data_IF_111057946450
#
_entry.id   IF_111057946450
#
_cell.length_a   1.000
_cell.length_b   1.000
_cell.length_c   1.000
_cell.angle_alpha   90.00
_cell.angle_beta   90.00
_cell.angle_gamma   90.00
#
_symmetry.space_group_name_H-M   'P 1'
#
loop_
_entity.id
_entity.type
_entity.pdbx_description
1 polymer ?
#
# COMPACT_ATOMS: atom_id res chain seq x y z
N UNK A 1 -5.04 13.33 -21.39
CA UNK A 1 -5.48 12.25 -20.62
C UNK A 1 -3.48 11.56 -20.63
N UNK A 2 -3.90 10.71 -19.93
CA UNK A 2 -2.37 9.93 -19.96
C UNK A 2 -2.42 8.95 -21.49
N UNK A 3 -1.07 8.92 -21.31
CA UNK A 3 -0.42 8.21 -22.68
C UNK A 3 -0.99 7.04 -22.45
N UNK A 4 -0.80 6.56 -23.40
CA UNK A 4 -2.19 4.64 -23.77
C UNK A 4 -0.22 4.00 -23.84
N UNK A 5 0.15 2.88 -22.73
CA UNK A 5 0.87 2.06 -23.35
C UNK A 5 0.60 0.76 -22.79
N UNK A 6 1.22 0.15 -23.81
CA UNK A 6 0.87 -1.11 -23.85
C UNK A 6 1.77 -2.14 -22.51
N UNK A 7 2.90 -1.80 -22.59
CA UNK A 7 3.76 -2.17 -21.70
C UNK A 7 4.43 -1.06 -20.16
N UNK A 8 4.47 -1.12 -19.06
CA UNK A 8 5.23 -0.36 -18.47
C UNK A 8 6.22 -1.26 -17.14
N UNK A 9 7.54 -0.81 -17.79
CA UNK A 9 8.21 -1.49 -16.21
C UNK A 9 8.51 -0.36 -15.66
N UNK A 10 8.48 -0.15 -14.32
CA UNK A 10 9.00 0.78 -13.47
C UNK A 10 9.42 0.26 -12.12
N UNK A 11 10.02 1.14 -11.29
CA UNK A 11 10.54 1.72 -9.78
C UNK A 11 10.30 3.16 -9.48
N UNK A 12 9.04 3.61 -9.14
CA UNK A 12 8.21 4.55 -8.70
C UNK A 12 9.49 4.94 -7.15
N UNK A 13 9.63 6.44 -7.35
CA UNK A 13 10.04 6.70 -6.12
C UNK A 13 8.73 6.74 -5.03
N UNK A 14 9.80 6.30 -3.62
CA UNK A 14 8.90 6.18 -2.79
C UNK A 14 9.29 7.36 -1.43
N UNK A 15 8.40 8.27 -1.17
CA UNK A 15 8.61 9.38 -0.79
C UNK A 15 6.99 9.45 -0.10
N UNK A 16 7.08 9.89 1.20
CA UNK A 16 5.65 10.05 1.64
C UNK A 16 5.64 11.60 2.06
N UNK A 17 4.08 12.37 1.48
CA UNK A 17 3.90 13.78 1.53
C UNK A 17 4.37 14.71 2.50
N UNK A 18 4.21 13.83 3.96
CA UNK A 18 4.78 15.01 5.30
C UNK A 18 6.38 14.86 5.18
N UNK A 19 7.28 14.32 4.17
CA UNK A 19 8.80 14.26 3.87
C UNK A 19 9.08 14.72 2.60
N UNK A 20 8.37 15.63 1.72
CA UNK A 20 8.10 16.50 0.88
C UNK A 20 8.31 17.79 0.90
N UNK A 21 9.25 19.32 0.17
CA UNK A 21 9.18 20.48 0.03
C UNK A 21 7.39 20.73 -0.36
N UNK A 22 7.37 21.73 0.37
CA UNK A 22 6.05 22.34 -0.64
C UNK A 22 5.99 22.21 -1.97
N UNK A 23 7.15 22.50 -2.68
CA UNK A 23 6.84 22.41 -4.20
C UNK A 23 6.06 21.02 -4.49
N UNK A 24 7.05 20.02 -4.29
CA UNK A 24 6.62 18.51 -4.39
C UNK A 24 5.18 18.70 -4.10
N UNK A 25 4.69 19.05 -2.90
CA UNK A 25 3.31 18.67 -2.43
C UNK A 25 1.97 19.56 -3.55
N UNK A 26 2.54 20.80 -3.67
CA UNK A 26 1.74 21.75 -4.38
C UNK A 26 1.43 20.34 -6.40
N UNK A 27 2.87 20.05 -6.52
CA UNK A 27 3.13 19.62 -7.60
C UNK A 27 2.54 18.39 -7.93
N UNK A 28 2.54 17.34 -7.20
CA UNK A 28 2.20 15.74 -7.12
C UNK A 28 1.20 15.86 -6.28
N UNK A 29 0.84 16.29 -5.41
CA UNK A 29 -0.72 16.13 -4.49
C UNK A 29 -1.45 16.40 -4.36
N UNK A 30 -1.76 17.65 -5.36
CA UNK A 30 -2.55 18.68 -5.28
C UNK A 30 -3.97 18.17 -6.49
N UNK A 31 -4.83 18.90 -6.56
CA UNK A 31 -6.10 18.32 -7.72
C UNK A 31 -6.31 16.92 -7.28
N UNK A 32 -6.35 16.21 -8.34
CA UNK A 32 -7.13 14.68 -8.09
C UNK A 32 -6.01 14.23 -7.65
N UNK A 33 -4.74 14.16 -7.01
CA UNK A 33 -3.99 13.51 -6.33
C UNK A 33 -4.12 14.09 -4.73
N UNK A 34 -4.68 15.05 -4.42
CA UNK A 34 -4.84 15.08 -2.82
C UNK A 34 -5.06 14.00 -2.06
N UNK A 35 -5.54 13.14 -2.32
CA UNK A 35 -5.83 11.63 -1.84
C UNK A 35 -5.16 11.10 -1.20
N UNK A 36 -3.42 10.86 -1.74
CA UNK A 36 -2.43 10.07 -2.07
C UNK A 36 -1.82 10.53 -1.03
N UNK A 37 -0.78 9.65 -0.78
CA UNK A 37 -0.27 10.38 0.36
C UNK A 37 1.06 9.65 0.13
N UNK A 38 1.72 9.14 -0.75
CA UNK A 38 2.59 8.79 -1.36
C UNK A 38 3.15 8.65 -2.70
N UNK A 39 4.55 9.01 -3.16
CA UNK A 39 4.66 9.37 -4.61
C UNK A 39 4.38 8.06 -5.29
N UNK A 40 4.50 6.57 -5.20
CA UNK A 40 4.10 5.76 -5.78
C UNK A 40 3.04 5.55 -6.09
N UNK A 41 2.25 6.00 -5.30
CA UNK A 41 0.50 5.91 -5.37
C UNK A 41 0.52 6.76 -6.68
N UNK A 42 0.64 7.86 -6.62
CA UNK A 42 0.61 8.89 -7.59
C UNK A 42 0.85 8.74 -9.22
N UNK A 43 2.08 7.62 -9.21
CA UNK A 43 2.79 7.19 -9.94
C UNK A 43 2.26 6.11 -10.80
N UNK A 44 1.90 5.02 -10.01
CA UNK A 44 0.21 3.94 -10.33
C UNK A 44 -0.52 4.75 -10.92
N UNK A 45 -1.01 6.07 -10.18
CA UNK A 45 -2.18 6.89 -10.98
C UNK A 45 -2.04 7.08 -12.25
N UNK A 46 -0.97 7.60 -12.45
CA UNK A 46 -0.89 7.67 -13.85
C UNK A 46 -0.36 6.93 -14.97
N UNK A 47 -0.08 5.78 -14.67
CA UNK A 47 -0.03 4.68 -15.54
C UNK A 47 -1.09 3.39 -15.70
N UNK A 48 -2.06 4.13 -15.22
CA UNK A 48 -3.87 3.44 -15.53
C UNK A 48 -3.73 3.18 -16.70
N UNK A 49 -3.56 3.71 -17.44
CA UNK A 49 -4.06 3.78 -19.30
C UNK A 49 -2.67 2.93 -20.08
N UNK A 50 -2.30 1.71 -18.88
CA UNK A 50 -1.25 0.80 -20.19
C UNK A 50 -2.06 -0.77 -19.94
N UNK A 51 -1.88 -1.78 -21.21
CA UNK A 51 -2.42 -2.88 -21.01
C UNK A 51 -1.77 -3.93 -19.76
N UNK A 52 -0.41 -3.62 -19.79
CA UNK A 52 -0.17 -4.92 -18.72
C UNK A 52 1.72 -4.20 -18.32
N UNK A 53 2.01 -4.79 -17.39
CA UNK A 53 3.22 -4.29 -16.69
C UNK A 53 4.07 -4.60 -15.94
N UNK A 54 5.33 -4.39 -15.44
CA UNK A 54 5.89 -4.97 -14.31
C UNK A 54 6.30 -3.54 -13.10
N UNK A 55 5.90 -3.99 -11.69
CA UNK A 55 6.16 -2.44 -10.72
C UNK A 55 6.84 -3.63 -9.81
N UNK A 56 7.86 -2.31 -9.37
CA UNK A 56 8.28 -2.29 -7.71
C UNK A 56 7.77 -1.52 -7.05
N UNK A 57 7.43 -1.63 -5.96
CA UNK A 57 6.59 -1.03 -4.87
C UNK A 57 6.81 -1.16 -3.03
N UNK A 58 6.58 -0.31 -2.48
CA UNK A 58 6.44 -0.67 -1.29
C UNK A 58 5.45 -2.11 -0.92
N UNK A 59 5.61 -2.46 0.25
CA UNK A 59 4.84 -3.81 0.95
C UNK A 59 3.21 -3.21 0.99
N UNK A 60 3.50 -1.54 1.71
CA UNK A 60 2.47 -0.90 2.06
C UNK A 60 1.78 -0.32 1.03
N UNK A 61 1.71 -0.88 -0.44
CA UNK A 61 0.93 -0.94 -1.48
C UNK A 61 0.01 -1.74 -1.19
N UNK A 62 -0.18 -2.84 -0.79
CA UNK A 62 -0.90 -4.00 -0.56
C UNK A 62 -1.43 -4.37 0.86
N UNK A 63 -0.50 -3.31 2.05
CA UNK A 63 -0.44 -3.71 3.22
C UNK A 63 -1.27 -2.38 3.73
N UNK A 64 -1.15 -1.20 3.56
CA UNK A 64 -1.53 -0.07 4.38
C UNK A 64 -2.84 0.53 4.49
N UNK A 65 -3.11 1.07 5.02
CA UNK A 65 -4.49 1.41 5.17
C UNK A 65 -4.93 2.98 3.96
N UNK A 66 -3.68 3.89 4.38
CA UNK A 66 -3.39 4.69 3.26
C UNK A 66 -3.46 4.89 1.75
N UNK A 67 -3.36 3.52 1.82
CA UNK A 67 -2.84 2.68 0.24
C UNK A 67 -4.30 2.05 -0.17
N UNK A 68 -5.15 1.84 0.98
CA UNK A 68 -6.70 1.15 0.41
C UNK A 68 -7.30 2.24 -1.47
N UNK A 69 -7.03 3.45 -1.49
CA UNK A 69 -7.40 4.41 -2.64
C UNK A 69 -7.05 4.19 -3.76
N UNK A 70 -5.68 4.01 -3.98
CA UNK A 70 -4.91 3.40 -5.17
C UNK A 70 -5.07 1.71 -4.91
N UNK A 71 -4.64 1.42 -4.27
CA UNK A 71 -5.56 -0.24 -4.51
C UNK A 71 -6.42 -0.25 -5.31
N UNK A 72 -7.75 -0.03 -4.82
CA UNK A 72 -9.13 0.21 -5.34
C UNK A 72 -9.28 0.25 -6.70
N UNK A 73 -8.53 1.61 -7.22
CA UNK A 73 -8.27 2.00 -8.42
C UNK A 73 -7.66 1.25 -9.02
N UNK A 74 -6.69 0.61 -8.94
CA UNK A 74 -5.44 -0.46 -9.49
C UNK A 74 -6.39 -1.80 -9.87
N UNK A 75 -7.21 -2.39 -8.62
CA UNK A 75 -7.51 -3.48 -9.01
C UNK A 75 -9.27 -3.49 -9.97
N UNK A 76 -9.63 -2.43 -9.74
CA UNK A 76 -10.59 -2.23 -10.74
C UNK A 76 -10.51 -2.49 -12.35
N UNK A 77 -8.92 -2.17 -12.61
CA UNK A 77 -8.56 -2.47 -14.00
C UNK A 77 -7.83 -3.14 -14.19
N UNK A 78 -7.14 -3.67 -13.17
CA UNK A 78 -6.05 -4.73 -13.46
C UNK A 78 -5.75 -5.55 -12.69
N UNK A 79 -5.40 -7.23 -12.89
CA UNK A 79 -5.11 -8.16 -11.68
C UNK A 79 -3.94 -8.87 -11.98
N UNK A 80 -3.17 -8.58 -10.99
CA UNK A 80 -1.75 -8.92 -10.43
C UNK A 80 -1.52 -11.11 -10.81
N UNK A 81 -0.74 -10.95 -11.60
CA UNK A 81 -0.50 -12.74 -12.08
C UNK A 81 0.78 -13.23 -11.46
N UNK A 82 1.42 -12.80 -11.17
CA UNK A 82 2.89 -12.84 -10.61
C UNK A 82 3.28 -11.93 -9.68
N UNK A 83 3.63 -12.36 -8.25
CA UNK A 83 4.36 -11.23 -7.10
C UNK A 83 4.94 -12.05 -6.06
N UNK A 84 6.34 -10.97 -5.93
CA UNK A 84 7.76 -11.64 -5.55
C UNK A 84 7.31 -10.66 -4.27
N UNK A 85 7.54 -11.24 -3.21
CA UNK A 85 7.84 -9.92 -1.58
C UNK A 85 8.66 -10.51 -1.42
N UNK A 86 9.57 -9.23 -1.52
CA UNK A 86 11.16 -9.09 -0.13
C UNK A 86 11.18 -9.04 1.13
N UNK A 87 11.15 -9.83 1.74
CA UNK A 87 11.03 -9.75 3.07
C UNK A 87 12.43 -8.82 4.25
N UNK A 88 13.58 -9.27 3.06
CA UNK A 88 14.23 -8.46 3.47
C UNK A 88 14.89 -6.89 2.76
N UNK A 89 15.57 -6.14 3.56
CA UNK A 89 16.48 -5.08 2.37
C UNK A 89 16.54 -5.49 1.22
N UNK A 90 15.74 -4.86 0.17
CA UNK A 90 16.36 -4.57 -0.99
C UNK A 90 17.38 -3.55 -1.96
N UNK A 91 17.05 -2.61 -0.87
CA UNK A 91 17.46 -0.95 -1.16
C UNK A 91 18.52 -0.55 -0.20
N UNK A 92 19.36 -0.12 -0.18
CA UNK A 92 20.24 0.54 0.89
C UNK A 92 19.76 2.32 1.38
N UNK A 93 18.88 2.72 0.62
CA UNK A 93 18.46 4.10 0.46
C UNK A 93 16.93 3.94 1.54
N UNK A 94 16.29 2.69 1.90
CA UNK A 94 15.00 2.48 2.06
C UNK A 94 14.98 1.30 3.27
N UNK A 95 13.99 1.09 4.32
CA UNK A 95 13.29 0.33 5.21
C UNK A 95 12.88 -0.80 4.58
N UNK A 96 11.97 0.17 3.54
CA UNK A 96 10.39 -0.50 3.33
C UNK A 96 10.89 -1.52 2.44
N UNK A 97 10.05 -2.83 3.39
CA UNK A 97 10.44 -4.00 2.40
C UNK A 97 9.53 -3.85 1.40
N UNK A 98 9.67 -4.52 -0.04
CA UNK A 98 9.46 -4.11 -1.32
C UNK A 98 8.95 -5.36 -1.92
N UNK A 99 7.53 -5.26 -3.01
CA UNK A 99 7.26 -5.91 -3.94
C UNK A 99 7.38 -5.72 -5.39
N UNK A 100 7.51 -7.03 -6.22
CA UNK A 100 7.33 -6.86 -7.53
C UNK A 100 6.69 -7.56 -8.16
N UNK A 101 5.90 -6.77 -9.06
CA UNK A 101 4.54 -7.77 -9.65
C UNK A 101 4.15 -7.62 -10.68
N UNK A 102 4.00 -8.77 -11.60
CA UNK A 102 3.82 -8.61 -13.10
C UNK A 102 1.89 -8.32 -12.93
N UNK A 103 1.44 -7.47 -13.54
CA UNK A 103 0.04 -7.13 -13.63
C UNK A 103 -0.35 -7.31 -15.58
N UNK A 104 -1.99 -7.48 -15.68
CA UNK A 104 -2.31 -7.35 -16.67
C UNK A 104 -3.82 -6.68 -16.65
N UNK A 105 -4.42 -6.11 -17.58
CA UNK A 105 -5.55 -5.52 -17.57
C UNK A 105 -7.08 -6.49 -17.46
N UNK A 106 -7.53 -6.34 -16.66
CA UNK A 106 -8.46 -7.41 -16.88
C UNK A 106 -9.14 -7.57 -17.62
N UNK A 107 -9.39 -8.36 -17.80
CA UNK A 107 -10.92 -8.70 -19.49
C UNK A 107 -12.63 -9.07 -18.64
N UNK A 108 -12.45 -9.39 -17.32
CA UNK A 108 -13.58 -9.56 -16.59
C UNK A 108 -13.58 -8.73 -15.31
N UNK A 109 -14.79 -8.28 -15.00
CA UNK A 109 -14.67 -7.47 -13.49
C UNK A 109 -14.80 -8.92 -12.48
N UNK A 110 -13.95 -9.49 -11.80
CA UNK A 110 -13.72 -10.19 -10.90
C UNK A 110 -13.34 -9.44 -9.43
N UNK A 111 -14.23 -9.82 -7.78
CA UNK A 111 -13.80 -9.54 -6.69
C UNK A 111 -13.08 -10.13 -5.91
N UNK A 112 -12.09 -11.35 -6.61
CA UNK A 112 -11.06 -12.27 -6.32
C UNK A 112 -9.96 -11.87 -7.24
N UNK A 113 -8.78 -11.84 -6.83
CA UNK A 113 -7.95 -12.44 -7.64
C UNK A 113 -6.64 -13.03 -6.94
N UNK A 114 -6.29 -14.37 -7.26
CA UNK A 114 -5.59 -15.34 -6.65
C UNK A 114 -4.47 -15.04 -7.35
N UNK A 115 -3.32 -14.71 -7.00
CA UNK A 115 -1.53 -14.66 -7.27
C UNK A 115 -0.95 -15.74 -7.04
N UNK A 116 0.20 -16.52 -8.09
CA UNK A 116 1.24 -16.66 -7.44
C UNK A 116 2.48 -16.29 -7.05
N UNK A 117 2.56 -16.30 -5.96
CA UNK A 117 3.45 -15.66 -5.26
C UNK A 117 4.49 -16.22 -4.59
N UNK A 118 5.71 -15.57 -4.54
CA UNK A 118 7.07 -16.10 -3.99
C UNK A 118 7.94 -15.11 -3.11
N UNK A 119 8.31 -15.78 -1.98
CA UNK A 119 8.56 -14.65 -0.75
C UNK A 119 10.07 -14.84 -0.63
N UNK A 120 11.45 -14.49 -0.78
CA UNK A 120 12.44 -13.87 -0.60
C UNK A 120 13.05 -13.63 0.95
N UNK A 121 13.76 -14.18 1.30
CA UNK A 121 15.12 -15.11 0.77
C UNK A 121 14.75 -16.51 0.24
N UNK A 122 13.61 -16.89 1.45
CA UNK A 122 13.38 -18.25 1.57
C UNK A 122 12.69 -18.86 0.42
N UNK A 123 12.87 -18.24 -0.67
CA UNK A 123 12.27 -19.15 -2.09
C UNK A 123 10.84 -19.43 -1.94
N UNK A 124 10.06 -19.19 -0.51
CA UNK A 124 8.62 -19.86 -0.47
C UNK A 124 7.54 -19.03 -1.36
N UNK A 125 6.92 -20.32 -2.05
CA UNK A 125 5.84 -20.29 -2.92
C UNK A 125 4.31 -20.51 -2.14
N UNK A 126 3.81 -19.58 -2.30
CA UNK A 126 2.63 -19.31 -1.85
C UNK A 126 1.12 -18.65 -2.98
N UNK A 127 -0.20 -19.31 -2.71
CA UNK A 127 -1.17 -18.81 -3.55
C UNK A 127 -1.23 -17.51 -2.38
N UNK A 128 -1.39 -15.97 -2.94
CA UNK A 128 -2.38 -15.50 -2.38
C UNK A 128 -3.81 -14.73 -2.72
N UNK A 129 -4.54 -15.01 -1.76
CA UNK A 129 -6.05 -14.10 -2.41
C UNK A 129 -6.06 -13.20 -1.82
N UNK A 130 -6.73 -12.26 -2.77
CA UNK A 130 -6.69 -11.12 -2.63
C UNK A 130 -8.13 -10.58 -2.71
N UNK A 131 -8.85 -10.33 -1.85
CA UNK A 131 -10.16 -9.69 -2.07
C UNK A 131 -10.84 -8.58 -2.19
N UNK A 132 -12.08 -8.36 -2.79
CA UNK A 132 -12.44 -6.84 -2.88
C UNK A 132 -12.88 -6.24 -1.34
N UNK A 133 -13.75 -7.72 -1.32
CA UNK A 133 -14.78 -7.22 0.25
C UNK A 133 -14.21 -7.18 1.52
N UNK A 134 -12.40 -7.08 0.94
CA UNK A 134 -11.64 -7.28 2.09
C UNK A 134 -10.71 -6.13 2.11
N UNK A 135 -11.14 -5.11 0.90
CA UNK A 135 -10.12 -3.86 0.08
C UNK A 135 -8.93 -4.64 -0.67
N UNK A 136 -9.07 -5.71 -1.08
CA UNK A 136 -7.89 -6.06 -1.80
C UNK A 136 -6.48 -5.79 -0.87
N UNK A 137 -6.50 -6.39 0.32
CA UNK A 137 -5.72 -5.62 1.64
C UNK A 137 -5.27 -7.28 1.31
N UNK A 138 -3.53 -7.41 1.39
CA UNK A 138 -2.97 -9.15 2.05
C UNK A 138 -3.25 -8.47 3.47
N UNK A 139 -3.75 -10.20 3.95
CA UNK A 139 -3.89 -10.59 5.12
C UNK A 139 -5.36 -10.08 5.28
N UNK A 140 -6.28 -9.54 4.23
CA UNK A 140 -7.51 -8.78 4.43
C UNK A 140 -8.70 -9.11 5.51
N UNK A 141 -8.68 -10.46 4.99
CA UNK A 141 -9.54 -11.64 6.00
C UNK A 141 -9.25 -11.01 7.57
N UNK A 142 -8.16 -11.70 7.59
CA UNK A 142 -8.02 -11.83 8.97
C UNK A 142 -7.65 -10.25 9.73
N UNK A 143 -7.58 -8.74 8.85
CA UNK A 143 -7.68 -7.54 9.50
C UNK A 143 -8.89 -7.44 9.40
N UNK A 144 -10.15 -7.92 8.70
CA UNK A 144 -11.47 -7.89 8.95
C UNK A 144 -11.73 -8.58 9.82
N UNK A 145 -11.33 -10.02 10.54
CA UNK A 145 -11.85 -10.71 11.41
C UNK A 145 -11.56 -9.90 12.87
N UNK A 146 -10.17 -9.37 12.72
CA UNK A 146 -9.82 -8.81 13.83
C UNK A 146 -10.69 -7.40 14.32
N UNK A 147 -10.85 -6.49 13.19
CA UNK A 147 -11.63 -5.25 13.58
C UNK A 147 -13.29 -5.29 14.03
N UNK A 148 -13.98 -6.61 13.75
CA UNK A 148 -15.03 -7.15 14.13
C UNK A 148 -15.07 -7.69 15.68
N UNK A 149 -14.17 -8.33 15.92
CA UNK A 149 -14.51 -8.80 17.48
C UNK A 149 -14.29 -7.35 18.58
N UNK A 150 -15.24 -7.71 19.48
CA UNK A 150 -15.02 -6.79 20.46
C UNK A 150 -13.61 -6.52 21.23
N UNK A 151 -13.15 -5.65 21.75
CA UNK A 151 -11.80 -5.36 22.23
C UNK A 151 -12.10 -5.43 23.75
N UNK A 152 -12.75 -6.71 24.46
CA UNK A 152 -12.76 -6.62 25.99
C UNK A 152 -12.09 -6.61 26.46
N UNK A 153 -10.61 -6.37 26.08
CA UNK A 153 -9.00 -6.28 26.90
C UNK A 153 -8.74 -4.83 26.82
N UNK A 154 -9.40 -3.98 25.47
CA UNK A 154 -9.30 -2.32 25.41
C UNK A 154 -7.73 -2.35 24.77
N UNK A 155 -7.30 -2.90 24.52
CA UNK A 155 -5.71 -2.96 23.75
C UNK A 155 -5.98 -2.13 22.49
N UNK A 156 -5.56 -0.90 22.09
CA UNK A 156 -5.34 -0.19 21.15
C UNK A 156 -3.91 0.49 21.04
N UNK A 157 -3.08 0.77 19.93
CA UNK A 157 -2.27 1.63 19.69
C UNK A 157 -2.97 3.09 19.89
N UNK A 158 -1.80 3.17 21.31
CA UNK A 158 -1.98 5.01 21.36
C UNK A 158 -1.00 5.74 20.21
N UNK A 159 -2.02 6.70 19.55
CA UNK A 159 -2.00 8.09 18.93
C UNK A 159 -2.02 9.38 19.41
N UNK A 160 -1.36 10.40 18.98
CA UNK A 160 -0.80 11.42 19.22
C UNK A 160 -2.48 12.22 20.20
N UNK A 161 -3.64 11.51 19.21
CA UNK A 161 -4.70 12.26 19.31
C UNK A 161 -4.79 11.65 21.51
N UNK A 162 -4.53 10.96 21.42
CA UNK A 162 -5.00 10.34 22.86
C UNK A 162 -3.91 10.96 24.22
N UNK A 163 -3.13 11.73 23.88
CA UNK A 163 -2.23 13.00 24.11
C UNK A 163 -2.72 14.08 24.65
N UNK A 164 -4.21 13.93 24.31
CA UNK A 164 -4.94 15.25 25.21
C UNK A 164 -5.52 14.90 26.60
N UNK A 165 -5.45 16.00 26.79
CA UNK A 165 -5.72 15.92 28.58
C UNK A 165 -6.89 15.45 28.48
N UNK A 166 -7.79 14.52 29.42
CA UNK A 166 -8.62 13.45 29.60
C UNK A 166 -8.87 13.08 30.90
N UNK A 167 -9.97 12.86 31.59
CA UNK A 167 -10.18 12.06 33.79
C UNK A 167 -9.19 11.17 33.80
N UNK A 168 -8.28 10.53 33.07
CA UNK A 168 -7.13 9.83 33.34
C UNK A 168 -6.07 10.33 33.32
N UNK A 169 -4.71 10.05 34.12
CA UNK A 169 -3.48 10.33 34.00
C UNK A 169 -2.90 8.84 33.83
N UNK A 170 -2.05 9.40 32.93
CA UNK A 170 -1.26 7.78 32.80
C UNK A 170 0.22 8.24 32.90
N UNK A 171 1.31 7.28 33.38
CA UNK A 171 2.72 7.97 32.49
C UNK A 171 3.57 7.28 31.54
N UNK A 172 3.65 7.62 30.75
CA UNK A 172 3.76 6.68 29.39
C UNK A 172 5.75 7.21 29.40
N UNK A 173 6.04 6.32 28.86
CA UNK A 173 7.78 6.59 28.23
C UNK A 173 7.10 6.44 26.67
N UNK A 174 7.97 8.36 26.31
CA UNK A 174 7.68 8.03 24.90
C UNK A 174 8.92 8.08 24.13
N UNK A 175 9.03 7.51 23.29
CA UNK A 175 10.41 7.48 22.38
C UNK A 175 9.86 8.31 20.89
N UNK A 176 10.74 9.14 20.53
CA UNK A 176 10.97 9.80 19.57
C UNK A 176 9.80 10.90 18.73
N UNK A 177 9.75 11.35 19.80
CA UNK A 177 8.89 13.21 19.83
C UNK A 177 9.89 14.04 19.13
N UNK A 178 10.05 14.63 18.08
CA UNK A 178 10.75 15.61 17.01
C UNK A 178 10.18 17.01 17.64
N UNK A 179 10.85 17.54 18.03
CA UNK A 179 10.54 19.04 18.76
C UNK A 179 10.35 19.45 17.86
#
# INVERSE_FOLDING_TARGET
>A
MPQKYKFVCTNPPYLHKNKTTKEIKEKFFSGRNSNFEDLYQVSIFSILNCEEGIIIVPLNFLCAENSKKIRGIFFEKFEILKLNIFSEQVFNDTTYNVISFYFKRKRKISGENIVDTTIYPENKKIKLILEKKFGWQFGGEFIYKIKNVKNELGVFRLTEDYLKSGEYKIEISLQNIKN
#
